data_IF_983267434772
#
_entry.id   IF_983267434772
#
_cell.length_a   1.000
_cell.length_b   1.000
_cell.length_c   1.000
_cell.angle_alpha   90.00
_cell.angle_beta   90.00
_cell.angle_gamma   90.00
#
_symmetry.space_group_name_H-M   'P 1'
#
loop_
_entity.id
_entity.type
_entity.pdbx_description
1 polymer ?
#
# COMPACT_ATOMS: atom_id res chain seq x y z
N UNK A 1 9.03 -17.88 -17.06
CA UNK A 1 9.03 -16.53 -17.57
C UNK A 1 8.47 -15.89 -18.59
N UNK A 2 6.86 -16.67 -18.54
CA UNK A 2 5.82 -16.16 -19.71
C UNK A 2 5.15 -15.09 -19.45
N UNK A 3 5.07 -14.41 -18.03
CA UNK A 3 4.51 -12.94 -17.83
C UNK A 3 4.78 -12.09 -17.48
N UNK A 4 6.20 -11.86 -17.68
CA UNK A 4 6.99 -10.70 -17.53
C UNK A 4 6.71 -9.41 -18.14
N UNK A 5 6.34 -9.54 -19.09
CA UNK A 5 6.38 -7.85 -20.11
C UNK A 5 4.37 -7.65 -19.70
N UNK A 6 3.65 -8.62 -19.45
CA UNK A 6 2.34 -7.94 -18.66
C UNK A 6 1.98 -7.33 -17.21
N UNK A 7 3.30 -8.25 -16.54
CA UNK A 7 3.63 -7.60 -15.05
C UNK A 7 4.23 -6.26 -15.34
N UNK A 8 5.21 -6.23 -16.08
CA UNK A 8 5.63 -4.49 -16.41
C UNK A 8 4.88 -3.60 -17.08
N UNK A 9 4.21 -4.28 -18.21
CA UNK A 9 3.22 -3.79 -18.25
C UNK A 9 2.07 -3.01 -17.39
N UNK A 10 1.61 -3.70 -16.34
CA UNK A 10 0.69 -3.38 -15.37
C UNK A 10 1.33 -2.49 -14.39
N UNK A 11 2.34 -2.63 -13.95
CA UNK A 11 3.10 -1.84 -12.98
C UNK A 11 3.52 -0.20 -13.40
N UNK A 12 3.79 -0.47 -15.58
CA UNK A 12 3.80 1.01 -15.56
C UNK A 12 2.29 1.88 -15.51
N UNK A 13 1.00 0.85 -16.01
CA UNK A 13 -0.12 1.57 -16.10
C UNK A 13 -0.24 2.29 -14.58
N UNK A 14 -0.35 1.47 -13.74
CA UNK A 14 -0.32 1.70 -12.42
C UNK A 14 0.59 2.84 -11.76
N UNK A 15 1.60 2.97 -12.24
CA UNK A 15 3.21 4.17 -11.71
C UNK A 15 2.42 4.92 -12.55
N UNK A 16 2.04 5.44 -13.92
CA UNK A 16 1.47 5.97 -14.75
C UNK A 16 0.67 6.73 -14.52
N UNK A 17 -0.48 6.43 -13.79
CA UNK A 17 -1.98 6.80 -13.48
C UNK A 17 -1.89 7.38 -11.98
N UNK A 18 -0.62 7.18 -11.40
CA UNK A 18 -0.53 7.48 -9.90
C UNK A 18 0.33 8.91 -10.21
N UNK A 19 1.75 9.03 -10.68
CA UNK A 19 2.07 10.66 -11.68
C UNK A 19 1.12 11.27 -11.98
N UNK A 20 0.40 11.20 -12.93
CA UNK A 20 -0.71 11.40 -13.68
C UNK A 20 -2.05 12.17 -12.72
N UNK A 21 -1.98 11.81 -11.60
CA UNK A 21 -3.11 12.22 -10.27
C UNK A 21 -1.88 13.41 -9.51
N UNK A 22 -0.97 12.55 -9.55
CA UNK A 22 -0.28 13.81 -8.62
C UNK A 22 -0.03 14.93 -9.44
N UNK A 23 0.19 14.73 -10.70
CA UNK A 23 0.58 16.18 -11.68
C UNK A 23 -0.93 16.67 -11.71
N UNK A 24 -2.22 16.09 -12.13
CA UNK A 24 -3.65 16.82 -12.00
C UNK A 24 -3.92 17.58 -10.83
N UNK A 25 -3.57 16.68 -9.37
CA UNK A 25 -4.11 17.80 -8.56
C UNK A 25 -2.78 18.95 -8.01
N UNK A 26 -1.72 18.87 -8.43
CA UNK A 26 -0.96 20.32 -8.42
C UNK A 26 -1.33 21.37 -9.30
N UNK A 27 -1.89 20.91 -10.32
CA UNK A 27 -2.20 21.80 -11.38
C UNK A 27 -3.93 22.29 -11.82
N UNK A 28 -4.62 21.64 -10.79
CA UNK A 28 -6.15 21.34 -11.17
C UNK A 28 -6.66 22.47 -9.91
N UNK A 29 -6.09 22.27 -8.70
CA UNK A 29 -6.50 22.82 -7.54
C UNK A 29 -6.07 24.04 -7.36
N UNK A 30 -6.38 25.23 -7.31
CA UNK A 30 -6.77 26.66 -6.64
C UNK A 30 -6.63 26.66 -5.02
N UNK A 31 -5.62 26.25 -4.54
CA UNK A 31 -5.40 26.50 -2.95
C UNK A 31 -6.41 25.70 -2.15
N UNK A 32 -7.41 24.20 -2.42
CA UNK A 32 -8.53 23.57 -1.52
C UNK A 32 -7.69 22.80 -0.74
N UNK A 33 -6.90 22.18 -1.10
CA UNK A 33 -6.55 20.82 -0.24
C UNK A 33 -5.25 20.82 0.49
N UNK A 34 -5.28 20.82 1.85
CA UNK A 34 -3.99 20.74 2.37
C UNK A 34 -2.94 19.89 2.14
N UNK A 35 -1.95 19.61 1.92
CA UNK A 35 -1.08 18.63 1.17
C UNK A 35 -1.10 17.17 2.30
N UNK A 36 -1.48 16.16 1.40
CA UNK A 36 -0.91 14.69 1.39
C UNK A 36 0.06 14.75 3.25
N UNK A 37 -0.21 14.54 4.12
CA UNK A 37 0.87 14.19 5.72
C UNK A 37 1.62 13.33 5.16
N UNK A 38 2.64 13.58 6.27
CA UNK A 38 3.65 12.86 5.81
C UNK A 38 3.77 11.63 6.63
N UNK A 39 2.19 11.58 7.44
CA UNK A 39 2.03 10.21 7.83
C UNK A 39 1.13 9.28 7.16
N UNK A 40 0.63 9.90 6.35
CA UNK A 40 -0.23 9.01 4.94
C UNK A 40 0.91 8.33 4.50
N UNK A 41 2.12 8.90 3.64
CA UNK A 41 2.68 8.36 3.39
C UNK A 41 3.96 6.93 3.92
N UNK A 42 4.28 7.48 5.46
CA UNK A 42 4.48 6.57 6.17
C UNK A 42 3.86 5.22 6.63
N UNK A 43 2.51 5.69 6.49
CA UNK A 43 1.62 4.47 6.92
C UNK A 43 1.03 3.57 5.67
N UNK A 44 1.02 4.45 4.22
CA UNK A 44 1.17 3.59 3.12
C UNK A 44 2.16 2.59 3.15
N UNK A 45 3.03 3.11 3.09
CA UNK A 45 4.52 2.03 3.29
C UNK A 45 4.20 1.30 3.88
N UNK A 46 3.92 1.41 5.06
CA UNK A 46 3.91 0.59 6.16
C UNK A 46 2.54 -0.71 6.21
N UNK A 47 1.80 -0.27 5.48
CA UNK A 47 0.77 -0.85 4.70
C UNK A 47 1.40 -1.89 3.19
N UNK A 48 1.94 -1.02 2.55
CA UNK A 48 2.76 -2.13 1.67
C UNK A 48 3.57 -2.86 1.82
N UNK A 49 4.48 -2.50 2.76
CA UNK A 49 5.69 -3.37 3.40
C UNK A 49 4.69 -5.11 4.14
N UNK A 50 3.72 -4.81 4.90
CA UNK A 50 3.08 -5.68 5.55
C UNK A 50 2.64 -6.77 4.52
N UNK A 51 1.33 -6.02 3.91
CA UNK A 51 0.90 -7.04 2.60
C UNK A 51 2.21 -7.52 1.79
N UNK A 52 3.15 -7.30 1.01
CA UNK A 52 3.90 -7.92 0.25
C UNK A 52 5.18 -8.76 0.92
N UNK A 53 5.02 -8.93 2.27
CA UNK A 53 5.51 -9.86 3.31
C UNK A 53 4.48 -10.93 3.14
N UNK A 54 3.45 -11.02 3.45
CA UNK A 54 2.03 -11.48 3.35
C UNK A 54 2.18 -12.98 1.79
N UNK A 55 2.31 -11.88 0.76
CA UNK A 55 2.46 -12.38 -0.72
C UNK A 55 3.63 -12.83 -1.13
N UNK A 56 4.69 -12.94 -1.02
CA UNK A 56 5.65 -13.05 -1.00
C UNK A 56 6.14 -14.56 -0.17
N UNK A 57 5.89 -15.24 -1.43
CA UNK A 57 5.65 -17.09 -0.57
C UNK A 57 7.23 -18.05 -0.46
N UNK A 58 8.01 -17.58 0.05
CA UNK A 58 9.29 -18.64 -0.24
C UNK A 58 8.85 -20.09 0.11
N UNK A 59 10.09 -20.75 -1.31
CA UNK A 59 9.85 -21.39 -1.59
C UNK A 59 10.63 -23.07 -0.55
N UNK A 60 10.93 -22.43 0.16
CA UNK A 60 11.30 -23.68 1.67
C UNK A 60 10.97 -22.45 2.81
N UNK A 61 9.43 -22.42 3.74
CA UNK A 61 8.94 -22.16 4.66
C UNK A 61 9.96 -22.57 5.72
N UNK A 62 10.54 -22.18 6.40
CA UNK A 62 11.18 -22.02 7.61
C UNK A 62 9.75 -21.63 8.86
N UNK A 63 10.37 -22.53 10.10
CA UNK A 63 9.12 -21.48 10.95
C UNK A 63 9.16 -19.97 11.57
N UNK A 64 9.98 -19.65 11.44
CA UNK A 64 10.51 -18.68 11.67
C UNK A 64 9.92 -17.22 10.84
N UNK A 65 9.91 -17.38 9.20
CA UNK A 65 8.97 -17.13 8.19
C UNK A 65 7.63 -16.88 8.63
N UNK A 66 6.92 -18.12 9.26
CA UNK A 66 5.65 -18.50 9.19
C UNK A 66 4.97 -17.35 10.26
N UNK A 67 5.81 -17.09 11.55
CA UNK A 67 5.79 -16.03 12.43
C UNK A 67 5.66 -14.70 12.17
N UNK A 68 7.03 -14.44 11.34
CA UNK A 68 6.62 -13.15 10.09
C UNK A 68 5.81 -12.99 9.78
N UNK A 69 5.29 -13.90 8.78
CA UNK A 69 3.91 -13.84 7.95
C UNK A 69 2.79 -13.33 8.81
N UNK A 70 2.39 -14.53 10.11
CA UNK A 70 1.46 -14.12 10.84
C UNK A 70 1.45 -12.41 11.64
N UNK A 71 2.73 -12.15 12.02
CA UNK A 71 3.00 -10.83 12.61
C UNK A 71 2.58 -9.67 11.32
N UNK A 72 2.75 -9.65 9.96
CA UNK A 72 2.97 -8.99 9.29
C UNK A 72 1.45 -9.05 8.66
N UNK A 73 0.49 -10.30 8.74
CA UNK A 73 -0.80 -9.95 8.75
C UNK A 73 -1.69 -9.79 10.07
N UNK A 74 -1.32 -9.51 11.45
CA UNK A 74 -1.75 -9.03 12.44
C UNK A 74 -2.03 -7.46 12.00
N UNK A 75 -0.51 -7.47 12.00
CA UNK A 75 -0.04 -5.47 11.87
C UNK A 75 -1.43 -5.30 10.78
N UNK A 76 -1.10 -5.98 9.70
CA UNK A 76 -2.34 -4.87 8.80
C UNK A 76 -3.50 -5.16 9.00
N UNK A 77 -4.08 -5.70 9.53
CA UNK A 77 -5.41 -6.33 10.12
C UNK A 77 -5.79 -5.39 11.04
N UNK A 78 -4.62 -5.07 12.06
CA UNK A 78 -5.10 -3.53 12.98
C UNK A 78 -4.48 -3.06 12.72
N UNK A 79 -4.58 -2.14 11.71
CA UNK A 79 -4.14 -0.58 11.17
C UNK A 79 -5.51 -0.69 10.00
N UNK A 80 -6.08 -1.60 9.37
CA UNK A 80 -6.95 -1.68 8.76
C UNK A 80 -8.24 -1.42 9.12
N UNK A 81 -8.49 -2.38 10.59
CA UNK A 81 -9.65 -2.26 11.45
C UNK A 81 -9.39 -1.00 12.08
N UNK A 82 -8.25 -0.46 12.47
CA UNK A 82 -8.41 1.17 13.08
C UNK A 82 -9.24 2.05 12.11
N UNK A 83 -8.54 2.11 11.00
CA UNK A 83 -8.84 3.22 10.00
C UNK A 83 -10.54 2.60 9.73
N UNK A 84 -10.87 1.91 9.67
CA UNK A 84 -12.62 1.51 9.05
C UNK A 84 -12.98 2.19 10.51
N UNK A 85 -12.61 2.08 11.90
CA UNK A 85 -13.43 2.49 12.93
C UNK A 85 -13.67 3.92 12.78
N UNK A 86 -12.15 4.76 12.96
CA UNK A 86 -11.82 6.10 12.71
C UNK A 86 -12.79 6.49 11.62
N UNK A 87 -12.88 6.25 10.62
CA UNK A 87 -13.46 6.51 9.36
C UNK A 87 -14.96 6.69 9.58
N UNK A 88 -15.70 5.65 10.86
CA UNK A 88 -16.80 5.38 10.81
C UNK A 88 -17.38 6.42 11.92
N UNK A 89 -16.54 6.45 13.11
CA UNK A 89 -17.43 6.90 14.59
C UNK A 89 -16.69 8.46 14.38
N UNK A 90 -15.59 8.81 13.73
CA UNK A 90 -14.86 10.18 13.91
C UNK A 90 -14.87 10.96 12.29
N UNK A 91 -15.46 10.33 11.35
CA UNK A 91 -15.84 11.07 10.03
C UNK A 91 -17.55 10.80 9.82
#
# INVERSE_FOLDING_TARGET
>A
MELGIFKLGAIFIVASADVGFAIWDRYSVDDALPPVAYTAHLMGALAGITIGLVVLKNFEQKLHEQYIWWLALGIYIACTVFAIFWNVFYY
#
